data_IF_082926874813
#
_entry.id   IF_082926874813
#
_cell.length_a   1.000
_cell.length_b   1.000
_cell.length_c   1.000
_cell.angle_alpha   90.00
_cell.angle_beta   90.00
_cell.angle_gamma   90.00
#
_symmetry.space_group_name_H-M   'P 1'
#
loop_
_entity.id
_entity.type
_entity.pdbx_description
1 polymer ?
#
# COMPACT_ATOMS: atom_id res chain seq x y z
N UNK A 1 6.58 5.28 -4.60
CA UNK A 1 5.46 6.03 -5.01
C UNK A 1 4.29 5.07 -4.13
N UNK A 2 4.00 4.24 -4.43
CA UNK A 2 3.17 2.87 -4.10
C UNK A 2 2.93 2.75 -2.55
N UNK A 3 4.32 2.92 -1.85
CA UNK A 3 4.48 2.70 -0.43
C UNK A 3 4.09 4.24 0.40
N UNK A 4 4.36 5.13 -0.03
CA UNK A 4 3.31 6.21 0.39
C UNK A 4 1.95 6.37 0.09
N UNK A 5 1.47 5.21 -0.91
CA UNK A 5 0.10 5.37 -0.87
C UNK A 5 -0.09 6.14 -2.15
N UNK A 6 0.50 6.81 -2.90
CA UNK A 6 0.43 7.56 -3.56
C UNK A 6 0.25 7.45 -5.42
N UNK A 7 -1.17 7.73 -5.74
CA UNK A 7 -1.38 7.81 -7.09
C UNK A 7 -0.66 8.46 -7.72
N UNK A 8 -0.78 8.54 -9.31
CA UNK A 8 -0.14 8.92 -10.01
C UNK A 8 -0.58 10.46 -10.05
N UNK A 9 -1.81 10.34 -10.35
CA UNK A 9 -2.56 12.24 -9.87
C UNK A 9 -2.20 12.40 -8.72
N UNK A 10 -2.12 11.92 -7.66
CA UNK A 10 -1.65 12.93 -6.35
C UNK A 10 -0.09 13.24 -6.52
N UNK A 11 0.64 12.35 -7.40
CA UNK A 11 2.45 12.57 -7.42
C UNK A 11 2.54 13.90 -8.60
N UNK A 12 1.33 14.05 -9.37
CA UNK A 12 1.30 15.15 -10.42
C UNK A 12 1.02 16.33 -9.80
N UNK A 13 -0.06 16.52 -8.87
CA UNK A 13 -0.55 17.48 -7.89
C UNK A 13 0.57 18.18 -7.16
N UNK A 14 1.68 17.11 -6.42
CA UNK A 14 2.29 17.41 -5.87
C UNK A 14 3.96 18.05 -6.30
N UNK A 15 3.96 17.63 -7.42
CA UNK A 15 4.92 18.15 -9.00
C UNK A 15 4.50 19.66 -9.10
N UNK A 16 3.07 19.88 -9.48
CA UNK A 16 2.49 20.83 -9.95
C UNK A 16 2.76 21.90 -8.62
N UNK A 17 2.70 21.69 -7.71
CA UNK A 17 2.90 22.91 -6.69
C UNK A 17 4.31 23.06 -6.05
N UNK A 18 5.34 21.96 -6.46
CA UNK A 18 6.59 22.47 -6.51
C UNK A 18 6.86 23.98 -7.07
N UNK A 19 6.79 24.32 -8.23
CA UNK A 19 6.40 25.67 -8.71
C UNK A 19 8.13 25.48 -9.75
N UNK A 20 8.59 24.45 -9.53
CA UNK A 20 10.21 24.48 -10.65
C UNK A 20 9.91 23.36 -11.75
N UNK A 21 9.98 23.51 -12.84
CA UNK A 21 10.39 22.00 -13.69
C UNK A 21 11.39 21.46 -13.31
N UNK A 22 11.25 20.14 -12.91
CA UNK A 22 12.08 18.98 -13.00
C UNK A 22 11.89 17.72 -13.93
N UNK A 23 12.47 18.07 -15.10
CA UNK A 23 12.34 17.37 -16.36
C UNK A 23 12.39 15.58 -15.75
N UNK A 24 13.49 15.07 -14.91
CA UNK A 24 13.42 14.12 -14.97
C UNK A 24 11.90 13.51 -13.75
N UNK A 25 11.59 14.26 -12.81
CA UNK A 25 10.34 13.86 -12.14
C UNK A 25 9.50 13.79 -13.10
N UNK A 26 9.02 14.85 -14.22
CA UNK A 26 7.78 14.31 -15.23
C UNK A 26 8.45 13.06 -15.97
N UNK A 27 9.47 12.87 -16.21
CA UNK A 27 9.31 11.90 -17.18
C UNK A 27 9.18 10.81 -16.40
N UNK A 28 9.75 10.44 -14.98
CA UNK A 28 9.27 9.39 -13.91
C UNK A 28 7.93 9.16 -13.69
N UNK A 29 7.19 10.58 -13.89
CA UNK A 29 5.38 10.81 -13.51
C UNK A 29 5.05 9.74 -14.78
N UNK A 30 5.25 10.48 -15.91
CA UNK A 30 4.83 9.52 -17.46
C UNK A 30 4.93 8.48 -17.27
N UNK A 31 6.16 7.99 -16.82
CA UNK A 31 6.18 6.14 -17.11
C UNK A 31 5.47 5.29 -16.03
N UNK A 32 5.30 5.88 -15.16
CA UNK A 32 4.64 5.60 -13.69
C UNK A 32 2.82 5.54 -14.31
N UNK A 33 2.42 6.58 -14.58
CA UNK A 33 1.24 6.87 -15.45
C UNK A 33 0.84 5.56 -16.73
N UNK A 34 1.39 5.59 -17.57
CA UNK A 34 1.35 4.79 -18.20
C UNK A 34 1.48 3.03 -17.78
N UNK A 35 2.42 2.88 -17.08
CA UNK A 35 2.49 1.59 -16.06
C UNK A 35 1.32 1.48 -15.69
N UNK A 36 0.80 1.61 -14.63
CA UNK A 36 -0.68 2.46 -13.98
C UNK A 36 -1.98 2.00 -14.54
N UNK A 37 -1.78 2.53 -16.01
CA UNK A 37 -2.44 2.51 -16.83
C UNK A 37 -2.29 1.10 -17.48
N UNK A 38 -1.08 0.40 -18.08
CA UNK A 38 -1.40 -0.72 -18.77
C UNK A 38 -1.71 -1.76 -17.71
N UNK A 39 -1.34 -1.57 -16.18
CA UNK A 39 -2.04 -2.86 -15.26
C UNK A 39 -3.25 -2.93 -15.18
N UNK A 40 -3.95 -1.32 -15.03
CA UNK A 40 -5.37 -1.14 -14.94
C UNK A 40 -6.29 -2.07 -16.07
N UNK A 41 -5.39 -2.01 -17.47
CA UNK A 41 -6.05 -2.45 -18.45
C UNK A 41 -6.62 -3.61 -18.30
N UNK A 42 -5.35 -4.94 -18.00
CA UNK A 42 -5.01 -5.56 -17.83
C UNK A 42 -5.84 -6.55 -16.87
N UNK A 43 -6.58 -5.29 -15.88
CA UNK A 43 -7.27 -6.13 -14.49
C UNK A 43 -6.31 -6.80 -13.82
N UNK A 44 -4.52 -6.52 -14.10
CA UNK A 44 -3.62 -6.74 -13.45
C UNK A 44 -2.89 -6.44 -12.11
N UNK A 45 -2.43 -6.87 -11.32
CA UNK A 45 -2.11 -5.99 -9.84
C UNK A 45 -0.57 -6.36 -9.98
N UNK A 46 0.33 -5.63 -9.55
CA UNK A 46 1.82 -5.71 -9.22
C UNK A 46 1.79 -6.40 -7.62
N UNK A 47 3.00 -6.40 -7.01
CA UNK A 47 3.04 -7.21 -5.87
C UNK A 47 3.45 -5.70 -4.71
N UNK A 48 3.80 -4.47 -5.24
CA UNK A 48 3.24 -3.57 -3.81
C UNK A 48 1.70 -3.26 -4.06
N UNK A 49 0.92 -3.37 -5.32
CA UNK A 49 -0.25 -3.28 -5.22
C UNK A 49 -1.11 -4.45 -4.43
N UNK A 50 -1.10 -5.70 -4.43
CA UNK A 50 -1.44 -6.73 -3.20
C UNK A 50 -1.25 -6.25 -1.72
N UNK A 51 0.08 -5.73 -1.46
CA UNK A 51 0.21 -5.34 -0.43
C UNK A 51 -0.81 -3.78 -0.08
N UNK A 52 -0.82 -2.84 -0.66
CA UNK A 52 -1.49 -1.57 -0.49
C UNK A 52 -3.23 -2.39 -0.90
N UNK A 53 -3.55 -2.95 -1.29
CA UNK A 53 -4.85 -3.56 -1.85
C UNK A 53 -5.00 -4.37 -0.52
N UNK A 54 -4.27 -5.30 0.09
CA UNK A 54 -4.90 -5.90 1.35
C UNK A 54 -4.85 -5.31 2.09
N UNK A 55 -3.74 -4.02 2.83
CA UNK A 55 -4.40 -3.31 3.50
C UNK A 55 -5.68 -2.12 3.56
N UNK A 56 -5.99 -1.93 2.21
CA UNK A 56 -7.40 -0.75 1.82
C UNK A 56 -8.88 -2.17 2.34
N UNK A 57 -8.27 -3.34 1.82
CA UNK A 57 -9.49 -4.00 2.30
C UNK A 57 -10.08 -4.13 3.71
N UNK A 58 -8.69 -4.38 4.47
CA UNK A 58 -8.70 -4.23 5.99
C UNK A 58 -9.44 -2.95 6.60
N UNK A 59 -8.98 -2.07 5.85
CA UNK A 59 -9.87 -0.32 6.16
C UNK A 59 -11.19 -0.33 5.73
N UNK A 60 -11.04 -0.89 4.67
CA UNK A 60 -12.90 -0.66 4.19
C UNK A 60 -13.97 -1.66 4.79
N UNK A 61 -13.33 -2.63 5.08
CA UNK A 61 -14.76 -3.97 6.11
C UNK A 61 -14.10 -4.53 7.26
N UNK A 62 -14.47 -3.63 8.53
CA UNK A 62 -14.26 -3.90 9.29
C UNK A 62 -14.89 -5.68 10.17
N UNK A 63 -16.00 -5.98 9.30
CA UNK A 63 -16.80 -7.08 9.59
C UNK A 63 -15.73 -8.21 9.61
N UNK A 64 -15.25 -7.95 7.95
CA UNK A 64 -14.23 -9.04 7.67
C UNK A 64 -12.64 -9.11 8.57
N UNK A 65 -12.57 -7.93 8.73
CA UNK A 65 -10.97 -7.94 9.87
C UNK A 65 -11.18 -8.83 11.11
N UNK A 66 -12.65 -8.39 11.64
CA UNK A 66 -12.54 -9.05 13.00
C UNK A 66 -13.02 -10.45 12.78
N UNK A 67 -13.26 -11.18 11.47
CA UNK A 67 -12.76 -12.61 10.84
C UNK A 67 -11.82 -13.00 11.14
N UNK A 68 -10.51 -12.01 10.48
CA UNK A 68 -9.36 -12.33 10.55
C UNK A 68 -8.63 -12.67 12.02
N UNK A 69 -9.31 -11.30 12.45
CA UNK A 69 -8.43 -11.47 14.44
C UNK A 69 -8.95 -12.81 14.69
N UNK A 70 -10.19 -13.19 14.57
CA UNK A 70 -10.78 -14.40 15.46
C UNK A 70 -10.02 -15.43 15.07
N UNK A 71 -10.00 -15.61 13.85
CA UNK A 71 -8.40 -16.63 12.82
C UNK A 71 -7.17 -17.00 13.48
N UNK A 72 -6.91 -15.51 13.52
CA UNK A 72 -5.20 -15.75 13.35
C UNK A 72 -5.24 -15.30 15.16
N UNK A 73 -5.28 -15.65 15.97
CA UNK A 73 -4.97 -15.60 17.47
C UNK A 73 -3.76 -15.15 17.93
N UNK A 74 -2.77 -15.60 17.03
CA UNK A 74 -1.26 -15.44 17.20
C UNK A 74 -0.55 -15.14 15.71
N UNK A 75 0.09 -14.33 15.85
CA UNK A 75 0.82 -13.68 14.29
C UNK A 75 2.33 -13.90 14.79
N UNK A 76 3.23 -14.71 13.85
CA UNK A 76 4.67 -14.72 13.77
C UNK A 76 4.63 -13.95 12.73
N UNK A 77 5.82 -12.24 13.29
CA UNK A 77 6.29 -11.86 12.13
C UNK A 77 8.25 -12.35 11.68
N UNK A 78 8.69 -12.90 10.75
CA UNK A 78 9.80 -13.58 10.90
C UNK A 78 10.43 -12.21 9.97
N UNK A 79 11.94 -12.01 9.95
CA UNK A 79 12.81 -10.92 9.52
C UNK A 79 11.77 -9.51 9.66
N UNK A 80 11.02 -9.29 10.86
CA UNK A 80 10.81 -7.90 11.35
C UNK A 80 11.61 -6.49 11.03
N UNK A 81 12.66 -6.53 10.67
CA UNK A 81 13.59 -5.05 10.17
C UNK A 81 13.41 -5.12 9.08
N UNK A 82 12.96 -5.84 8.15
CA UNK A 82 13.06 -5.62 6.56
C UNK A 82 11.64 -5.29 6.39
N UNK A 83 10.39 -5.00 7.16
CA UNK A 83 8.97 -4.88 6.87
C UNK A 83 9.16 -3.39 6.65
N UNK A 84 8.35 -3.25 5.34
CA UNK A 84 7.54 -2.00 5.45
C UNK A 84 6.57 -1.64 6.05
N UNK A 85 6.16 -0.23 5.99
CA UNK A 85 5.31 0.40 6.43
C UNK A 85 4.30 -0.12 6.31
N UNK A 86 3.65 -0.15 5.52
CA UNK A 86 2.04 -0.85 5.08
C UNK A 86 1.80 -2.41 5.53
N UNK A 87 3.12 -3.23 5.25
CA UNK A 87 3.35 -4.49 6.08
C UNK A 87 2.95 -4.14 7.61
N UNK A 88 3.76 -3.46 7.97
CA UNK A 88 3.36 -3.48 9.53
C UNK A 88 2.03 -2.73 10.04
N UNK A 89 1.10 -1.87 9.15
CA UNK A 89 0.24 -1.44 9.05
C UNK A 89 -1.21 -2.41 9.29
N UNK A 90 -0.65 -3.72 8.64
CA UNK A 90 -1.28 -4.68 8.24
C UNK A 90 -1.51 -5.69 9.04
N UNK A 91 -0.18 -5.84 9.57
CA UNK A 91 0.01 -7.02 10.95
C UNK A 91 -0.51 -5.89 12.09
N UNK A 92 -0.52 -4.95 12.85
CA UNK A 92 -0.68 -4.10 13.54
C UNK A 92 -2.60 -4.50 13.64
N UNK A 93 -3.23 -4.56 12.31
CA UNK A 93 -4.68 -4.12 11.97
C UNK A 93 -5.14 -5.35 12.25
N UNK A 94 -4.61 -6.82 11.96
CA UNK A 94 -4.73 -8.15 12.19
C UNK A 94 -4.18 -8.95 13.68
N UNK A 95 -3.39 -8.08 14.28
CA UNK A 95 -3.12 -8.56 15.74
C UNK A 95 -4.35 -8.04 16.29
N UNK A 96 -4.96 -6.52 16.49
CA UNK A 96 -6.08 -5.41 16.99
C UNK A 96 -5.21 -5.10 18.90
N UNK A 97 -5.91 -4.48 19.54
CA UNK A 97 -5.22 -4.44 20.63
C UNK A 97 -4.85 -5.17 21.77
N UNK A 98 -5.39 -6.60 21.65
CA UNK A 98 -5.59 -7.63 22.47
C UNK A 98 -4.38 -8.54 21.95
N UNK A 99 -4.02 -8.63 20.64
CA UNK A 99 -3.81 -9.58 20.08
C UNK A 99 -2.36 -10.10 20.43
N UNK A 100 -1.84 -11.02 19.96
CA UNK A 100 -0.39 -11.68 20.36
C UNK A 100 0.37 -11.69 18.86
N UNK A 101 1.05 -10.68 18.92
CA UNK A 101 2.18 -10.33 17.97
C UNK A 101 3.21 -10.59 18.71
N UNK A 102 4.45 -11.88 18.20
CA UNK A 102 5.86 -12.18 18.64
C UNK A 102 6.99 -11.91 17.73
#
# INVERSE_FOLDING_TARGET
>A
AKDYQLSAGEARRRLDRFGMALPLAEMCLSIYEQYERGLRYRGAVDFQDLIRLALRVLELDAHYLVRLQDRWQYILEDEAQDSSQLQEQILRRLVGEAGNWV
#
